data_IF_588175428961
#
_entry.id   IF_588175428961
#
_cell.length_a   1.000
_cell.length_b   1.000
_cell.length_c   1.000
_cell.angle_alpha   90.00
_cell.angle_beta   90.00
_cell.angle_gamma   90.00
#
_symmetry.space_group_name_H-M   'P 1'
#
loop_
_entity.id
_entity.type
_entity.pdbx_description
1 polymer ?
#
# COMPACT_ATOMS: atom_id res chain seq x y z
N UNK A 1 -26.36 8.69 -20.58
CA UNK A 1 -25.40 7.55 -20.87
C UNK A 1 -24.11 7.96 -20.71
N UNK A 2 -23.58 7.85 -19.12
CA UNK A 2 -22.46 8.33 -18.63
C UNK A 2 -21.38 6.50 -18.98
N UNK A 3 -20.94 6.81 -19.90
CA UNK A 3 -20.09 5.51 -20.04
C UNK A 3 -18.92 5.92 -19.00
N UNK A 4 -19.01 4.37 -18.19
CA UNK A 4 -17.87 4.44 -16.96
C UNK A 4 -16.80 4.45 -17.77
N UNK A 5 -16.13 5.15 -17.50
CA UNK A 5 -14.41 5.28 -18.04
C UNK A 5 -13.79 4.25 -17.04
N UNK A 6 -13.68 3.30 -18.00
CA UNK A 6 -12.46 1.83 -17.16
C UNK A 6 -11.00 2.61 -17.03
N UNK A 7 -10.97 3.34 -16.24
CA UNK A 7 -9.37 4.07 -16.29
C UNK A 7 -8.54 3.16 -16.29
N UNK A 8 -7.70 2.78 -17.06
CA UNK A 8 -6.74 2.73 -17.00
C UNK A 8 -5.72 2.65 -15.77
N UNK A 9 -5.08 2.25 -15.35
CA UNK A 9 -4.15 3.07 -13.97
C UNK A 9 -2.99 3.11 -14.99
N UNK A 10 -2.63 4.56 -14.77
CA UNK A 10 -1.01 5.12 -15.41
C UNK A 10 -0.18 5.40 -13.91
N UNK A 11 0.95 4.91 -13.84
CA UNK A 11 1.74 4.61 -12.74
C UNK A 11 2.16 5.51 -11.86
N UNK A 12 2.12 6.87 -12.36
CA UNK A 12 2.69 8.12 -11.74
C UNK A 12 1.80 9.26 -11.07
N UNK A 13 0.94 9.38 -11.67
CA UNK A 13 -0.32 10.42 -11.30
C UNK A 13 -1.10 9.71 -10.81
N UNK A 14 -1.28 8.83 -10.81
CA UNK A 14 -2.80 7.99 -9.80
C UNK A 14 -2.34 7.51 -7.97
N UNK A 15 -0.41 7.63 -7.89
CA UNK A 15 -0.32 7.52 -6.63
C UNK A 15 -0.39 8.85 -5.86
N UNK A 16 0.11 9.89 -6.62
CA UNK A 16 -0.03 10.89 -6.13
C UNK A 16 -1.52 11.69 -5.30
N UNK A 17 -2.42 10.98 -5.96
CA UNK A 17 -4.16 11.04 -6.25
C UNK A 17 -4.26 10.22 -4.57
N UNK A 18 -4.23 9.21 -5.08
CA UNK A 18 -4.25 8.46 -3.48
C UNK A 18 -3.55 8.70 -2.49
N UNK A 19 -2.59 9.28 -2.26
CA UNK A 19 -1.57 9.98 -1.28
C UNK A 19 -2.56 11.13 -0.51
N UNK A 20 -3.17 12.07 -1.12
CA UNK A 20 -3.84 13.22 -0.97
C UNK A 20 -5.35 12.61 -0.45
N UNK A 21 -5.75 11.73 -0.89
CA UNK A 21 -7.17 11.16 -0.55
C UNK A 21 -6.81 10.86 1.02
N UNK A 22 -5.20 9.74 1.12
CA UNK A 22 -4.88 9.66 2.50
C UNK A 22 -4.67 10.62 3.88
N UNK A 23 -3.92 11.72 3.07
CA UNK A 23 -3.89 12.61 4.14
C UNK A 23 -4.88 13.70 4.41
N UNK A 24 -6.19 13.45 3.65
CA UNK A 24 -7.17 14.60 3.83
C UNK A 24 -8.22 13.71 4.88
N UNK A 25 -8.12 12.50 5.05
CA UNK A 25 -8.39 11.66 6.45
C UNK A 25 -7.72 12.09 7.66
N UNK A 26 -8.69 12.81 8.62
CA UNK A 26 -8.35 13.38 9.76
C UNK A 26 -7.69 12.20 10.65
N UNK A 27 -6.83 11.72 10.62
CA UNK A 27 -5.84 10.29 11.63
C UNK A 27 -5.23 11.39 11.77
N UNK A 28 -5.04 11.59 13.25
CA UNK A 28 -3.39 12.05 13.64
C UNK A 28 -2.21 11.81 12.72
N UNK A 29 -2.32 11.01 12.07
CA UNK A 29 -0.86 10.44 11.25
C UNK A 29 -1.05 10.16 9.90
N UNK A 30 -1.76 10.44 8.85
CA UNK A 30 -2.22 10.35 8.03
C UNK A 30 -1.03 11.12 7.17
N UNK A 31 -0.54 12.04 6.89
CA UNK A 31 0.63 12.76 6.54
C UNK A 31 1.81 11.95 6.43
N UNK A 32 2.66 11.66 8.00
CA UNK A 32 3.38 11.18 8.19
C UNK A 32 3.83 9.88 7.80
N UNK A 33 2.72 9.32 6.94
CA UNK A 33 2.47 8.11 6.29
C UNK A 33 2.75 8.17 5.16
N UNK A 34 2.68 9.19 4.22
CA UNK A 34 2.39 9.36 2.86
C UNK A 34 3.77 9.79 2.33
N UNK A 35 4.18 10.87 3.13
CA UNK A 35 5.86 11.34 3.19
C UNK A 35 6.84 10.45 3.79
N UNK A 36 6.44 9.49 4.37
CA UNK A 36 7.42 7.87 4.72
C UNK A 36 7.40 6.89 3.25
N UNK A 37 6.10 6.84 2.60
CA UNK A 37 5.72 6.36 1.17
C UNK A 37 6.70 6.98 0.06
N UNK A 38 6.37 7.92 0.23
CA UNK A 38 7.34 8.88 -0.65
C UNK A 38 8.92 8.83 -0.71
N UNK A 39 9.57 8.72 0.54
CA UNK A 39 10.81 8.31 0.94
C UNK A 39 11.06 6.53 0.62
N UNK A 40 10.19 5.85 0.50
CA UNK A 40 9.98 4.44 0.13
C UNK A 40 10.47 4.71 -1.49
N UNK A 41 9.47 5.22 -2.13
CA UNK A 41 9.57 5.35 -3.48
C UNK A 41 11.31 5.80 -4.21
N UNK A 42 11.46 6.95 -3.21
CA UNK A 42 12.77 7.14 -3.40
C UNK A 42 14.07 6.59 -3.46
N UNK A 43 13.79 5.39 -2.63
CA UNK A 43 14.77 4.85 -2.18
C UNK A 43 14.71 3.31 -3.18
N UNK A 44 13.43 3.17 -3.66
CA UNK A 44 13.15 1.92 -4.46
C UNK A 44 14.05 2.48 -5.91
N UNK A 45 13.64 4.22 -6.03
CA UNK A 45 14.77 4.35 -7.81
C UNK A 45 15.83 4.57 -7.35
N UNK A 46 16.54 4.49 -6.38
CA UNK A 46 17.91 4.72 -5.86
C UNK A 46 18.57 2.93 -5.99
N UNK A 47 17.49 2.01 -5.50
CA UNK A 47 17.87 0.52 -4.99
C UNK A 47 17.57 -0.62 -5.86
N UNK A 48 16.44 0.09 -6.78
CA UNK A 48 15.59 -1.22 -7.57
C UNK A 48 14.89 -1.99 -6.61
N UNK A 49 14.11 -1.85 -5.44
CA UNK A 49 13.71 -2.29 -4.82
C UNK A 49 12.77 -1.34 -3.29
N UNK A 50 12.28 -1.98 -2.85
CA UNK A 50 11.54 -1.92 -1.31
C UNK A 50 12.26 -2.49 -0.19
N UNK A 51 13.05 -3.48 -0.14
CA UNK A 51 14.20 -3.94 0.72
C UNK A 51 14.78 -2.98 1.39
N UNK A 52 14.08 -2.23 2.72
CA UNK A 52 15.02 -1.37 3.22
C UNK A 52 15.60 -2.04 4.55
N UNK A 53 16.55 -2.06 4.89
CA UNK A 53 17.47 -2.74 6.12
C UNK A 53 16.95 -1.71 7.43
N UNK A 54 16.30 -2.76 8.07
CA UNK A 54 15.54 -2.48 9.59
C UNK A 54 16.71 -1.44 10.33
N UNK A 55 17.81 -1.45 10.28
CA UNK A 55 18.65 -1.21 11.25
C UNK A 55 20.05 -0.44 10.20
N UNK A 56 20.12 0.72 10.23
CA UNK A 56 20.28 1.95 10.91
C UNK A 56 18.91 2.51 10.89
N UNK A 57 18.39 2.80 9.83
CA UNK A 57 17.53 3.29 9.06
C UNK A 57 15.65 3.27 10.02
N UNK A 58 15.21 4.99 9.93
CA UNK A 58 14.00 4.98 10.33
C UNK A 58 12.96 4.23 9.11
N UNK A 59 13.65 4.35 8.07
CA UNK A 59 12.91 3.87 6.87
C UNK A 59 12.07 2.10 7.24
N UNK A 60 13.20 1.59 7.80
CA UNK A 60 13.23 0.27 7.61
C UNK A 60 12.32 -0.30 9.02
N UNK A 61 12.31 0.54 9.97
CA UNK A 61 11.34 0.14 11.04
C UNK A 61 10.31 0.67 10.59
N UNK A 62 9.97 1.51 9.59
CA UNK A 62 8.54 1.71 8.88
C UNK A 62 8.22 0.80 8.39
N UNK A 63 8.72 0.64 6.97
CA UNK A 63 8.93 -1.13 6.46
C UNK A 63 8.62 -2.11 7.12
N UNK A 64 9.11 -2.55 8.26
CA UNK A 64 8.69 -3.47 9.30
C UNK A 64 7.62 -3.31 9.97
N UNK A 65 7.39 -2.17 10.35
CA UNK A 65 5.80 -2.01 10.84
C UNK A 65 4.70 -2.30 9.91
N UNK A 66 4.93 -1.64 8.84
CA UNK A 66 3.94 -1.83 7.57
C UNK A 66 3.56 -3.40 7.31
N UNK A 67 4.28 -4.46 7.60
CA UNK A 67 4.41 -5.46 7.17
C UNK A 67 3.79 -6.48 8.58
N UNK A 68 3.69 -5.91 9.70
CA UNK A 68 3.21 -6.58 10.86
C UNK A 68 1.83 -5.84 11.16
N UNK A 69 1.64 -4.57 10.13
CA UNK A 69 0.12 -4.26 10.35
C UNK A 69 -0.87 -4.69 9.65
N UNK A 70 -0.28 -5.28 8.35
CA UNK A 70 -0.78 -5.80 7.21
C UNK A 70 -0.72 -7.25 7.76
N UNK A 71 -0.16 -8.09 8.29
CA UNK A 71 -0.62 -8.98 9.01
C UNK A 71 -1.65 -9.49 9.73
N UNK A 72 -1.86 -8.40 10.92
CA UNK A 72 -2.95 -8.08 11.71
C UNK A 72 -4.21 -7.87 10.61
N UNK A 73 -4.11 -7.17 9.85
CA UNK A 73 -5.17 -6.86 9.06
C UNK A 73 -5.83 -7.99 8.56
N UNK A 74 -4.76 -9.13 7.77
CA UNK A 74 -4.97 -10.11 7.29
C UNK A 74 -5.74 -11.33 8.15
N UNK A 75 -4.97 -10.81 9.22
CA UNK A 75 -5.47 -12.10 10.46
C UNK A 75 -6.84 -11.52 11.14
N UNK A 76 -7.43 -10.14 10.52
CA UNK A 76 -8.44 -9.92 11.05
C UNK A 76 -8.83 -9.39 12.75
N UNK A 77 -7.59 -8.71 12.88
CA UNK A 77 -7.00 -8.35 14.22
C UNK A 77 -6.93 -6.74 13.95
N UNK A 78 -6.86 -6.16 15.41
CA UNK A 78 -6.73 -4.63 15.44
C UNK A 78 -5.45 -4.26 14.76
N UNK A 79 -5.92 -3.13 13.42
CA UNK A 79 -4.34 -2.72 12.55
C UNK A 79 -4.50 -0.93 12.28
N UNK A 80 -3.70 -0.76 11.87
CA UNK A 80 -4.43 1.03 11.14
C UNK A 80 -3.29 0.72 9.80
N UNK A 81 -3.60 -0.63 9.39
CA UNK A 81 -3.51 -1.03 8.01
C UNK A 81 -5.30 -0.88 7.65
N UNK A 82 -5.40 0.23 6.32
CA UNK A 82 -6.32 0.47 5.53
C UNK A 82 -5.85 -0.32 4.35
N UNK A 83 -7.37 -0.45 3.73
CA UNK A 83 -7.30 -0.88 2.27
C UNK A 83 -6.40 -0.25 0.86
N UNK A 84 -6.68 1.17 1.21
CA UNK A 84 -5.96 2.15 0.51
C UNK A 84 -4.46 2.12 1.14
N UNK A 85 -3.97 2.34 2.07
CA UNK A 85 -2.40 1.93 2.38
C UNK A 85 -2.00 0.34 1.63
N UNK A 86 -2.48 -0.24 1.64
CA UNK A 86 -2.32 -1.71 0.99
C UNK A 86 -1.71 -1.53 -0.53
N UNK A 87 -3.32 -0.92 -1.10
CA UNK A 87 -2.85 -0.50 -2.15
C UNK A 87 -1.85 0.14 -2.58
N UNK A 88 -1.63 1.34 -2.44
CA UNK A 88 -0.59 2.00 -2.45
C UNK A 88 0.52 0.97 -2.14
N UNK A 89 0.74 0.66 -1.34
CA UNK A 89 2.16 -0.33 -0.91
C UNK A 89 2.35 -1.03 -2.21
N UNK A 90 1.68 -2.17 -2.81
CA UNK A 90 1.53 -2.57 -3.81
C UNK A 90 2.11 -2.20 -4.71
N UNK A 91 1.08 -1.41 -5.35
CA UNK A 91 1.21 -0.27 -6.15
C UNK A 91 3.17 0.10 -6.27
N UNK A 92 3.92 0.26 -5.55
CA UNK A 92 4.98 0.82 -5.40
C UNK A 92 5.91 -0.51 -5.23
N UNK A 93 5.26 -1.92 -5.36
CA UNK A 93 6.16 -3.28 -5.43
C UNK A 93 6.42 -3.23 -4.48
N UNK A 94 5.82 -3.14 -3.30
CA UNK A 94 6.28 -3.13 -1.87
C UNK A 94 6.55 -4.63 -1.56
N UNK A 95 7.44 -5.67 -0.92
CA UNK A 95 7.29 -6.93 -0.42
C UNK A 95 6.78 -6.98 0.62
N UNK A 96 5.87 -7.60 1.02
CA UNK A 96 4.74 -8.11 2.62
C UNK A 96 5.93 -9.18 3.12
N UNK A 97 6.62 -10.37 2.32
CA UNK A 97 7.14 -11.01 3.16
C UNK A 97 8.66 -11.29 2.76
N UNK A 98 9.50 -10.60 3.70
CA UNK A 98 10.87 -10.72 3.68
C UNK A 98 11.70 -11.84 3.44
N UNK A 99 11.06 -13.26 3.70
CA UNK A 99 11.85 -14.07 3.19
C UNK A 99 11.09 -14.98 1.85
N UNK A 100 10.57 -14.01 0.99
CA UNK A 100 9.68 -14.56 -0.03
C UNK A 100 10.80 -14.18 -1.48
N UNK A 101 11.87 -14.58 -1.58
CA UNK A 101 13.08 -14.25 -2.40
C UNK A 101 12.65 -14.45 -4.08
N UNK A 102 11.39 -14.79 -4.27
CA UNK A 102 10.76 -14.78 -5.64
C UNK A 102 10.36 -13.68 -5.90
N UNK A 103 10.26 -12.29 -5.71
CA UNK A 103 10.34 -10.98 -5.98
C UNK A 103 8.79 -11.26 -6.36
N UNK A 104 7.75 -11.84 -5.76
CA UNK A 104 6.48 -11.84 -5.86
C UNK A 104 5.82 -11.44 -7.23
N UNK A 105 5.39 -12.40 -8.11
CA UNK A 105 4.69 -12.59 -8.93
C UNK A 105 3.16 -13.24 -8.66
N UNK A 106 3.26 -13.70 -7.32
CA UNK A 106 1.59 -14.74 -7.38
C UNK A 106 0.44 -14.20 -6.56
N UNK A 107 1.56 -13.13 -5.79
CA UNK A 107 0.07 -12.69 -4.93
C UNK A 107 -0.60 -10.69 -5.35
N UNK A 108 -0.50 -11.17 -6.51
CA UNK A 108 -0.99 -9.16 -6.93
C UNK A 108 -2.84 -9.73 -7.32
N UNK A 109 -2.84 -10.43 -8.51
CA UNK A 109 -3.92 -10.54 -9.36
C UNK A 109 -5.35 -11.04 -8.23
N UNK A 110 -4.42 -12.42 -7.16
CA UNK A 110 -5.81 -12.52 -6.39
C UNK A 110 -6.26 -11.86 -4.66
N UNK A 111 -5.28 -11.08 -4.68
CA UNK A 111 -5.20 -10.26 -3.39
C UNK A 111 -6.07 -8.99 -3.95
N UNK A 112 -5.70 -8.32 -5.48
CA UNK A 112 -6.43 -6.91 -6.33
C UNK A 112 -7.98 -7.76 -6.42
N UNK A 113 -8.25 -8.97 -6.68
CA UNK A 113 -9.55 -9.30 -6.65
C UNK A 113 -10.34 -9.67 -5.53
N UNK A 114 -9.38 -10.47 -4.43
CA UNK A 114 -10.68 -10.31 -3.24
C UNK A 114 -10.75 -8.85 -2.71
N UNK A 115 -10.14 -7.62 -3.07
CA UNK A 115 -9.65 -6.33 -2.58
C UNK A 115 -10.64 -5.25 -3.43
N UNK A 116 -11.02 -5.48 -4.75
CA UNK A 116 -12.00 -5.17 -5.46
C UNK A 116 -13.78 -5.84 -4.75
N UNK A 117 -13.64 -6.88 -4.70
CA UNK A 117 -14.98 -7.53 -3.94
C UNK A 117 -15.13 -7.10 -2.52
N UNK A 118 -14.23 -6.45 -1.72
CA UNK A 118 -13.81 -5.98 -0.34
C UNK A 118 -14.96 -4.51 -0.64
N UNK A 119 -14.23 -3.68 -1.22
CA UNK A 119 -14.33 -2.18 -1.88
C UNK A 119 -15.98 -2.28 -2.30
N UNK A 120 -16.41 -3.08 -3.20
CA UNK A 120 -17.79 -3.39 -3.85
C UNK A 120 -18.41 -3.38 -2.66
N UNK A 121 -18.28 -4.43 -1.89
CA UNK A 121 -19.11 -5.09 -0.08
C UNK A 121 -19.26 -3.39 0.98
N UNK A 122 -17.83 -2.67 0.88
CA UNK A 122 -18.06 -1.71 1.54
C UNK A 122 -18.91 -0.30 1.45
N UNK A 123 -18.68 -0.32 0.22
CA UNK A 123 -19.78 1.00 -0.52
C UNK A 123 -20.98 0.02 -0.71
N UNK A 124 -21.93 -0.88 -0.77
CA UNK A 124 -23.07 -1.72 -0.71
C UNK A 124 -23.47 -1.17 0.73
N UNK A 125 -22.48 -1.49 1.71
CA UNK A 125 -23.13 -1.74 3.66
C UNK A 125 -22.52 -1.14 4.03
N UNK A 126 -21.80 0.20 3.73
CA UNK A 126 -21.11 1.17 4.83
C UNK A 126 -22.25 2.12 4.89
#
# INVERSE_FOLDING_TARGET
>A
KRRKESTVMNNAVDIEELLKMEEKKGVRYGGQWADTVRELMKYRDENGHCNVPQRPSSLGRWVSRQRREYKNFRDQKHSCMTPQRTKILNYIGFVWDASDKSGNKRNDERWMQMFKELMEYKEKHG
#
